data_IF_212854619035
#
_entry.id   IF_212854619035
#
_cell.length_a   1.000
_cell.length_b   1.000
_cell.length_c   1.000
_cell.angle_alpha   90.00
_cell.angle_beta   90.00
_cell.angle_gamma   90.00
#
_symmetry.space_group_name_H-M   'P 1'
#
loop_
_entity.id
_entity.type
_entity.pdbx_description
1 polymer ?
#
# COMPACT_ATOMS: atom_id res chain seq x y z
N UNK A 1 -10.84 -21.08 17.61
CA UNK A 1 -9.91 -19.88 17.12
C UNK A 1 -10.57 -18.72 16.65
N UNK A 2 -10.39 -17.77 17.44
CA UNK A 2 -10.93 -16.68 16.13
C UNK A 2 -9.94 -16.03 15.24
N UNK A 3 -10.11 -15.02 14.45
CA UNK A 3 -9.87 -14.75 13.08
C UNK A 3 -8.11 -14.25 13.56
N UNK A 4 -7.66 -13.30 14.77
CA UNK A 4 -6.50 -13.16 15.25
C UNK A 4 -5.64 -14.32 15.17
N UNK A 5 -6.03 -15.54 16.23
CA UNK A 5 -5.26 -16.24 16.36
C UNK A 5 -4.73 -17.21 15.70
N UNK A 6 -6.07 -17.49 14.46
CA UNK A 6 -5.34 -18.12 13.10
C UNK A 6 -4.53 -17.30 11.74
N UNK A 7 -4.84 -15.74 12.67
CA UNK A 7 -3.41 -14.86 11.12
C UNK A 7 -2.42 -15.16 11.83
N UNK A 8 -2.16 -15.43 13.28
CA UNK A 8 -1.05 -15.61 13.93
C UNK A 8 -0.29 -16.82 13.19
N UNK A 9 -0.92 -17.89 13.58
CA UNK A 9 -0.48 -18.94 12.91
C UNK A 9 -0.01 -19.12 11.19
N UNK A 10 -0.93 -18.32 10.60
CA UNK A 10 -0.35 -17.80 9.17
C UNK A 10 1.15 -17.12 9.01
N UNK A 11 1.12 -16.12 9.78
CA UNK A 11 2.73 -15.25 9.94
C UNK A 11 3.71 -16.02 10.03
N UNK A 12 3.74 -16.68 11.23
CA UNK A 12 4.50 -17.64 11.44
C UNK A 12 4.78 -18.88 10.40
N UNK A 13 3.63 -19.39 9.95
CA UNK A 13 4.16 -20.44 9.09
C UNK A 13 5.04 -19.27 7.71
N UNK A 14 4.33 -18.20 7.26
CA UNK A 14 5.19 -17.71 6.32
C UNK A 14 6.48 -16.85 6.87
N UNK A 15 7.08 -16.53 7.95
CA UNK A 15 8.38 -16.18 8.23
C UNK A 15 8.80 -18.00 8.20
N UNK A 16 8.63 -18.28 8.11
CA UNK A 16 9.22 -20.20 7.73
C UNK A 16 9.28 -20.89 6.44
N UNK A 17 8.34 -19.71 5.80
CA UNK A 17 8.17 -20.64 4.53
C UNK A 17 7.57 -21.92 4.15
N UNK A 18 6.63 -22.18 4.88
CA UNK A 18 5.68 -22.92 5.33
C UNK A 18 4.30 -23.33 4.97
N UNK A 19 3.70 -24.25 4.40
CA UNK A 19 2.83 -24.18 3.74
C UNK A 19 1.42 -24.05 4.99
N UNK A 20 0.30 -23.31 4.70
CA UNK A 20 -0.93 -22.56 5.51
C UNK A 20 -1.56 -24.17 5.21
N UNK A 21 -1.55 -24.92 6.61
CA UNK A 21 -2.83 -25.98 6.22
C UNK A 21 -4.46 -25.74 6.03
N UNK A 22 -4.90 -26.73 5.16
CA UNK A 22 -6.44 -26.38 4.54
C UNK A 22 -7.47 -26.24 5.67
N UNK A 23 -7.30 -27.01 6.84
CA UNK A 23 -8.43 -26.25 8.01
C UNK A 23 -7.97 -25.13 8.22
N UNK A 24 -6.81 -24.07 8.65
CA UNK A 24 -6.71 -23.19 8.77
C UNK A 24 -7.50 -21.99 7.96
N UNK A 25 -7.23 -22.26 6.58
CA UNK A 25 -7.61 -21.78 5.04
C UNK A 25 -9.11 -22.11 5.71
N UNK A 26 -9.37 -22.88 5.37
CA UNK A 26 -11.09 -23.08 5.37
C UNK A 26 -11.79 -21.74 6.90
N UNK A 27 -11.20 -22.54 8.13
CA UNK A 27 -11.55 -21.18 9.45
C UNK A 27 -11.74 -20.16 8.80
N UNK A 28 -10.69 -19.59 8.32
CA UNK A 28 -10.59 -18.19 7.77
C UNK A 28 -11.48 -18.07 6.79
N UNK A 29 -11.75 -18.52 5.93
CA UNK A 29 -12.63 -18.35 4.90
C UNK A 29 -14.03 -18.16 5.19
N UNK A 30 -14.48 -19.00 6.25
CA UNK A 30 -15.79 -18.98 7.04
C UNK A 30 -16.24 -17.63 7.75
N UNK A 31 -15.20 -17.39 8.73
CA UNK A 31 -14.64 -16.19 9.27
C UNK A 31 -15.30 -14.86 8.14
N UNK A 32 -14.28 -14.91 6.93
CA UNK A 32 -14.29 -13.68 5.96
C UNK A 32 -15.51 -13.43 4.96
N UNK A 33 -16.22 -14.65 5.28
CA UNK A 33 -17.08 -15.04 3.68
C UNK A 33 -18.25 -13.98 3.47
N UNK A 34 -18.40 -12.74 4.31
CA UNK A 34 -19.47 -11.69 4.34
C UNK A 34 -18.41 -10.57 3.88
N UNK A 35 -17.83 -10.70 3.34
CA UNK A 35 -17.10 -9.70 2.49
C UNK A 35 -16.49 -8.14 3.61
N UNK A 36 -15.69 -7.55 2.66
CA UNK A 36 -15.28 -5.94 3.13
C UNK A 36 -14.24 -6.54 3.95
N UNK A 37 -13.31 -7.99 3.97
CA UNK A 37 -12.37 -8.09 4.81
C UNK A 37 -11.27 -7.63 3.86
N UNK A 38 -10.07 -6.81 4.27
CA UNK A 38 -8.80 -6.66 3.71
C UNK A 38 -7.45 -7.10 4.16
N UNK A 39 -6.44 -7.80 3.44
CA UNK A 39 -5.13 -8.26 4.06
C UNK A 39 -4.33 -6.68 3.94
N UNK A 40 -3.81 -6.40 4.60
CA UNK A 40 -2.34 -5.51 4.81
C UNK A 40 -1.22 -6.32 5.28
N UNK A 41 -0.56 -6.13 3.94
CA UNK A 41 0.79 -6.82 3.67
C UNK A 41 1.93 -6.31 4.05
N UNK A 42 2.29 -5.77 5.69
CA UNK A 42 3.25 -5.07 6.33
C UNK A 42 4.60 -6.20 5.81
N UNK A 43 5.29 -5.51 4.74
CA UNK A 43 6.59 -6.60 4.50
C UNK A 43 8.05 -6.03 4.83
N UNK A 44 8.52 -6.42 4.32
CA UNK A 44 10.45 -5.98 4.20
C UNK A 44 11.00 -6.41 2.37
N UNK A 45 10.48 -5.11 2.21
CA UNK A 45 10.81 -5.59 0.26
C UNK A 45 12.37 -5.25 0.24
N UNK A 46 12.88 -5.90 -0.43
CA UNK A 46 14.22 -5.38 -0.99
C UNK A 46 14.65 -4.63 -1.89
N UNK A 47 15.13 -3.78 -1.71
CA UNK A 47 15.32 -2.56 -2.96
C UNK A 47 16.23 -3.35 -3.97
N UNK A 48 15.98 -2.89 -5.06
CA UNK A 48 16.30 -3.50 -6.42
C UNK A 48 16.56 -5.07 -6.51
N UNK A 49 15.74 -5.82 -5.93
CA UNK A 49 15.41 -6.93 -6.01
C UNK A 49 14.03 -7.61 -6.28
N UNK A 50 13.87 -7.36 -7.61
CA UNK A 50 12.67 -7.10 -8.01
C UNK A 50 12.12 -9.11 -7.91
N UNK A 51 12.94 -9.65 -8.46
CA UNK A 51 12.06 -11.76 -8.28
C UNK A 51 11.82 -11.37 -6.96
N UNK A 52 12.96 -10.90 -6.61
CA UNK A 52 12.38 -11.52 -4.52
C UNK A 52 11.47 -10.57 -4.21
N UNK A 53 11.18 -9.71 -4.49
CA UNK A 53 10.09 -9.08 -4.13
C UNK A 53 8.38 -9.35 -4.75
N UNK A 54 8.61 -10.15 -6.22
CA UNK A 54 8.05 -10.66 -6.96
C UNK A 54 7.15 -11.98 -5.96
N UNK A 55 7.93 -12.57 -6.19
CA UNK A 55 8.03 -13.95 -5.69
C UNK A 55 7.49 -13.75 -3.49
N UNK A 56 7.66 -12.86 -2.84
CA UNK A 56 6.95 -12.30 -1.74
C UNK A 56 5.43 -12.02 -1.74
N UNK A 57 5.58 -10.94 -2.90
CA UNK A 57 4.39 -10.42 -2.90
C UNK A 57 3.08 -11.63 -3.91
N UNK A 58 3.79 -13.01 -4.23
CA UNK A 58 3.08 -13.50 -5.32
C UNK A 58 2.28 -14.51 -3.78
N UNK A 59 3.05 -14.77 -3.20
CA UNK A 59 2.60 -15.64 -2.08
C UNK A 59 1.51 -15.12 -1.19
N UNK A 60 1.19 -13.53 -0.92
CA UNK A 60 0.83 -13.36 -0.15
C UNK A 60 -0.82 -13.08 -1.12
N UNK A 61 -1.02 -12.27 -2.24
CA UNK A 61 -1.55 -12.68 -3.17
C UNK A 61 -2.37 -14.13 -3.37
N UNK A 62 -1.94 -15.07 -3.41
CA UNK A 62 -1.93 -16.06 -3.61
C UNK A 62 -3.56 -16.52 -2.36
N UNK A 63 -2.39 -16.38 -1.10
CA UNK A 63 -3.32 -16.37 0.05
C UNK A 63 -4.38 -15.98 0.27
N UNK A 64 -4.40 -14.52 -0.04
CA UNK A 64 -5.31 -13.57 0.12
C UNK A 64 -6.73 -14.14 -0.61
N UNK A 65 -6.55 -14.55 -2.05
CA UNK A 65 -7.42 -15.73 -2.64
C UNK A 65 -8.10 -16.48 -2.23
N UNK A 66 -6.86 -17.65 -1.70
CA UNK A 66 -7.52 -18.55 -1.07
C UNK A 66 -8.28 -18.62 0.15
N UNK A 67 -8.47 -17.60 0.83
CA UNK A 67 -8.97 -17.25 1.93
C UNK A 67 -10.11 -16.48 1.51
N UNK A 68 -10.33 -16.05 0.33
CA UNK A 68 -11.57 -15.16 0.04
C UNK A 68 -11.64 -13.84 0.07
N UNK A 69 -10.29 -13.49 0.36
CA UNK A 69 -10.25 -11.45 0.55
C UNK A 69 -10.72 -10.73 -0.34
N UNK A 70 -11.57 -9.60 -0.28
CA UNK A 70 -11.64 -8.58 -1.50
C UNK A 70 -9.97 -8.23 -2.23
N UNK A 71 -9.67 -7.91 -1.20
CA UNK A 71 -8.81 -7.16 -1.18
C UNK A 71 -7.21 -7.39 -0.61
N UNK A 72 -5.67 -7.19 -0.95
CA UNK A 72 -5.11 -7.30 -0.33
C UNK A 72 -3.81 -5.74 -0.88
N UNK A 73 -3.34 -5.32 -0.12
CA UNK A 73 -2.62 -3.97 0.29
C UNK A 73 -0.95 -4.06 0.62
N UNK A 74 -0.37 -3.83 -0.29
CA UNK A 74 1.17 -3.92 -0.27
C UNK A 74 1.79 -2.43 -0.24
N UNK A 75 2.72 -2.09 0.49
CA UNK A 75 3.85 -0.98 1.02
C UNK A 75 3.92 -0.47 -0.58
N UNK A 76 3.94 1.24 -0.28
CA UNK A 76 4.81 2.04 -1.48
C UNK A 76 6.12 1.28 -2.19
N UNK A 77 6.52 1.13 -3.74
CA UNK A 77 6.93 1.02 -4.35
C UNK A 77 7.52 -0.65 -3.84
N UNK A 78 6.69 -1.40 -3.88
CA UNK A 78 6.92 -3.00 -2.71
C UNK A 78 7.81 -3.58 -3.91
N UNK A 79 7.17 -3.40 -4.57
CA UNK A 79 7.92 -4.43 -5.74
C UNK A 79 9.31 -4.07 -6.62
N UNK A 80 9.73 -3.13 -6.22
CA UNK A 80 11.18 -2.31 -6.57
C UNK A 80 11.78 -2.41 -5.27
N UNK A 81 11.37 -2.01 -4.04
CA UNK A 81 11.64 -1.63 -2.92
C UNK A 81 11.81 -0.52 -2.96
N UNK A 82 12.03 0.70 -1.60
CA UNK A 82 12.02 1.44 -1.36
C UNK A 82 13.37 2.02 -0.40
N UNK A 83 14.10 2.79 -0.63
CA UNK A 83 14.23 4.03 -1.59
C UNK A 83 14.68 3.30 -2.64
N UNK A 84 14.90 3.92 -3.77
CA UNK A 84 15.04 3.55 -5.22
C UNK A 84 16.26 4.23 -5.57
N UNK A 85 16.13 5.62 -5.23
CA UNK A 85 17.33 6.15 -5.44
C UNK A 85 17.99 6.30 -7.32
N UNK A 86 19.40 6.48 -7.08
CA UNK A 86 20.12 6.50 -8.57
C UNK A 86 20.19 4.87 -9.11
N UNK A 87 19.31 3.43 -8.46
CA UNK A 87 19.20 2.66 -9.00
C UNK A 87 18.41 2.00 -10.12
N UNK A 88 16.70 3.25 -10.25
CA UNK A 88 16.64 3.43 -11.53
C UNK A 88 16.76 3.86 -12.91
N UNK A 89 17.90 5.08 -12.49
CA UNK A 89 18.57 5.73 -13.89
C UNK A 89 20.15 4.92 -14.31
N UNK A 90 20.89 4.40 -13.13
CA UNK A 90 21.98 3.27 -13.36
C UNK A 90 21.71 2.04 -13.94
N UNK A 91 20.51 1.49 -13.84
CA UNK A 91 20.40 -0.21 -14.13
C UNK A 91 18.70 0.00 -14.87
N UNK A 92 18.42 0.48 -16.26
CA UNK A 92 17.21 0.90 -16.55
C UNK A 92 16.08 -0.82 -16.72
N UNK A 93 17.38 -2.21 -17.33
CA UNK A 93 17.08 -3.06 -17.03
C UNK A 93 16.04 -3.48 -15.82
N UNK A 94 16.16 -3.31 -14.59
CA UNK A 94 15.69 -3.11 -13.89
C UNK A 94 13.95 -2.91 -13.40
N UNK A 95 13.89 -1.85 -14.34
CA UNK A 95 12.49 -1.24 -14.47
C UNK A 95 11.35 -2.10 -15.33
N UNK A 96 12.24 -2.25 -16.14
CA UNK A 96 12.10 -3.38 -17.19
C UNK A 96 11.49 -4.64 -16.99
N UNK A 97 12.42 -5.41 -15.52
CA UNK A 97 11.66 -6.18 -14.71
C UNK A 97 10.87 -6.31 -14.29
N UNK A 98 10.68 -4.96 -13.12
CA UNK A 98 9.63 -4.68 -12.84
C UNK A 98 8.11 -4.70 -13.00
N UNK A 99 8.21 -4.07 -14.40
CA UNK A 99 6.98 -4.04 -14.92
C UNK A 99 6.96 -5.65 -15.65
N UNK A 100 7.74 -6.48 -16.04
CA UNK A 100 7.73 -7.65 -16.49
C UNK A 100 6.96 -8.40 -15.11
N UNK A 101 7.68 -8.58 -14.02
CA UNK A 101 6.95 -9.08 -12.80
C UNK A 101 5.95 -8.60 -12.34
N UNK A 102 4.97 -7.21 -12.65
CA UNK A 102 4.31 -6.67 -12.09
C UNK A 102 3.14 -7.31 -12.98
N UNK A 103 3.37 -7.26 -14.38
CA UNK A 103 2.22 -8.84 -15.63
C UNK A 103 2.20 -9.77 -15.01
N UNK A 104 3.12 -10.58 -14.64
CA UNK A 104 3.01 -11.86 -13.73
C UNK A 104 2.33 -11.85 -12.52
N UNK A 105 2.43 -11.36 -11.64
CA UNK A 105 1.43 -10.89 -10.41
C UNK A 105 -0.05 -10.42 -10.73
N UNK A 106 -0.14 -9.90 -11.95
CA UNK A 106 -1.22 -9.88 -12.16
C UNK A 106 -2.28 -10.86 -12.93
N UNK A 107 -1.64 -11.78 -14.08
CA UNK A 107 -2.15 -13.00 -14.03
C UNK A 107 -2.45 -14.16 -13.22
N UNK A 108 -1.44 -13.94 -11.81
CA UNK A 108 -2.15 -14.90 -10.57
C UNK A 108 -2.99 -13.83 -9.76
N UNK A 109 -3.66 -13.06 -9.69
CA UNK A 109 -4.94 -11.94 -8.97
C UNK A 109 -6.19 -11.95 -9.37
N UNK A 110 -6.53 -13.74 -8.87
CA UNK A 110 -7.91 -13.92 -9.59
C UNK A 110 -8.66 -14.65 -7.84
N UNK A 111 -9.80 -13.57 -8.30
CA UNK A 111 -10.58 -13.78 -7.38
C UNK A 111 -10.49 -12.78 -5.68
N UNK A 112 -9.05 -12.38 -6.02
CA UNK A 112 -9.31 -10.99 -4.98
C UNK A 112 -8.98 -10.03 -5.87
N UNK A 113 -7.99 -8.64 -5.40
CA UNK A 113 -8.27 -7.65 -6.04
C UNK A 113 -6.39 -7.34 -4.89
N UNK A 114 -5.32 -7.04 -5.88
CA UNK A 114 -4.03 -6.28 -5.65
C UNK A 114 -3.69 -5.21 -5.79
N UNK A 115 -2.97 -3.86 -4.37
CA UNK A 115 -2.35 -3.03 -4.97
C UNK A 115 -0.99 -2.86 -4.39
N UNK A 116 -0.37 -2.84 -5.92
CA UNK A 116 0.90 -3.28 -5.43
C UNK A 116 1.84 -2.24 -6.17
N UNK A 117 2.89 -1.71 -4.91
CA UNK A 117 3.52 -0.28 -5.43
C UNK A 117 4.62 -0.76 -6.36
N UNK A 118 5.05 0.31 -7.33
CA UNK A 118 6.26 -0.31 -8.36
C UNK A 118 6.29 0.99 -9.40
N UNK A 119 7.54 1.12 -9.66
CA UNK A 119 8.20 1.76 -10.39
C UNK A 119 7.58 2.16 -12.07
N UNK A 120 6.74 3.09 -12.33
CA UNK A 120 6.36 3.46 -13.27
C UNK A 120 6.91 3.97 -14.85
N UNK A 121 7.78 3.38 -15.93
CA UNK A 121 8.11 4.45 -16.64
C UNK A 121 7.20 5.26 -17.83
N UNK A 122 7.65 6.94 -17.65
CA UNK A 122 6.86 7.40 -18.31
C UNK A 122 6.95 7.09 -20.01
N UNK A 123 6.28 7.49 -20.86
CA UNK A 123 6.87 8.04 -22.34
C UNK A 123 8.02 8.85 -22.53
N UNK A 124 8.70 7.88 -23.28
CA UNK A 124 10.54 8.83 -24.24
C UNK A 124 10.17 10.34 -24.14
N UNK A 125 9.27 10.70 -24.77
CA UNK A 125 8.74 12.08 -25.33
C UNK A 125 8.03 13.25 -24.45
N UNK A 126 8.04 12.40 -22.83
CA UNK A 126 7.70 13.16 -22.06
C UNK A 126 8.65 14.26 -21.14
N UNK A 127 8.35 15.09 -21.15
CA UNK A 127 8.70 16.40 -20.26
C UNK A 127 8.62 15.95 -19.33
N UNK A 128 9.91 16.75 -18.44
CA UNK A 128 10.11 15.78 -17.05
C UNK A 128 10.67 14.52 -16.65
N UNK A 129 10.74 13.85 -15.37
CA UNK A 129 11.34 13.16 -14.89
C UNK A 129 10.81 11.51 -15.83
N UNK A 130 11.47 10.66 -15.93
CA UNK A 130 11.42 9.43 -16.49
C UNK A 130 10.53 8.64 -15.97
N UNK A 131 9.76 8.68 -14.69
CA UNK A 131 9.06 7.79 -14.20
C UNK A 131 8.21 8.38 -12.89
N UNK A 132 7.20 7.14 -12.68
CA UNK A 132 6.06 7.95 -11.64
C UNK A 132 6.63 6.47 -10.90
N UNK A 133 6.53 7.09 -9.10
CA UNK A 133 5.51 6.25 -8.27
C UNK A 133 4.57 5.82 -8.21
N UNK A 134 4.28 4.60 -8.26
CA UNK A 134 3.00 4.18 -8.97
C UNK A 134 2.35 2.88 -7.95
N UNK A 135 0.83 2.92 -7.54
CA UNK A 135 0.50 1.51 -7.41
C UNK A 135 -0.47 1.26 -8.61
N UNK A 136 -0.03 -0.22 -8.75
CA UNK A 136 -0.98 -0.74 -9.69
C UNK A 136 -2.03 -1.47 -9.29
N UNK A 137 -3.43 -1.32 -9.58
CA UNK A 137 -3.91 -2.63 -9.25
C UNK A 137 -4.85 -3.69 -10.01
N UNK A 138 -3.87 -4.55 -9.53
CA UNK A 138 -4.61 -5.79 -10.25
C UNK A 138 -5.70 -6.50 -9.79
N UNK A 139 -6.26 -7.24 -10.68
CA UNK A 139 -7.57 -8.05 -10.58
C UNK A 139 -8.01 -8.83 -11.74
N UNK A 140 -8.34 -10.03 -11.46
CA UNK A 140 -8.69 -10.95 -12.43
C UNK A 140 -8.07 -11.43 -13.85
N UNK A 141 -6.54 -11.72 -13.09
CA UNK A 141 -5.63 -11.44 -14.05
C UNK A 141 -4.85 -10.64 -15.05
N UNK A 142 -5.60 -9.50 -14.52
CA UNK A 142 -5.42 -8.15 -15.65
C UNK A 142 -4.67 -6.99 -14.45
N UNK A 143 -4.23 -5.82 -15.02
CA UNK A 143 -3.91 -4.32 -14.78
C UNK A 143 -4.90 -3.58 -14.82
N UNK A 144 -5.88 -3.39 -14.01
CA UNK A 144 -7.24 -2.79 -14.34
C UNK A 144 -7.41 -1.45 -13.71
N UNK A 145 -5.97 -0.83 -13.46
CA UNK A 145 -6.37 0.78 -12.95
C UNK A 145 -4.69 1.06 -12.22
N UNK A 146 -4.22 2.26 -12.61
CA UNK A 146 -2.74 3.01 -11.45
C UNK A 146 -3.29 3.76 -10.69
N UNK A 147 -2.79 3.97 -9.49
CA UNK A 147 -2.86 5.65 -9.14
C UNK A 147 -1.49 5.77 -8.99
N UNK A 148 -1.11 6.82 -9.33
CA UNK A 148 0.12 8.12 -9.15
C UNK A 148 0.27 8.82 -8.29
N UNK A 149 1.92 8.65 -7.70
CA UNK A 149 1.90 9.69 -6.24
C UNK A 149 1.96 11.06 -6.92
N UNK A 150 1.36 11.92 -5.80
CA UNK A 150 1.11 13.48 -6.78
C UNK A 150 2.17 14.43 -5.51
N UNK A 151 2.47 13.88 -4.27
CA UNK A 151 3.23 14.76 -3.22
C UNK A 151 4.48 13.92 -3.26
N UNK A 152 5.42 14.50 -3.95
CA UNK A 152 7.04 14.00 -3.65
C UNK A 152 7.54 14.92 -2.84
N UNK A 153 8.12 14.38 -1.28
CA UNK A 153 8.51 15.23 -0.03
C UNK A 153 10.24 15.36 -1.16
N UNK A 154 10.85 16.51 -0.75
CA UNK A 154 11.93 16.77 -1.01
C UNK A 154 13.38 17.40 0.28
N UNK A 155 12.12 16.90 1.43
CA UNK A 155 13.18 17.03 2.98
C UNK A 155 13.35 15.95 3.52
N UNK A 156 14.40 16.36 4.29
CA UNK A 156 15.33 15.12 5.17
C UNK A 156 16.24 14.35 4.45
N UNK A 157 14.90 12.70 4.34
CA UNK A 157 16.27 11.85 3.72
C UNK A 157 15.71 11.35 2.26
N UNK A 158 14.33 12.31 1.88
CA UNK A 158 13.90 11.83 0.68
C UNK A 158 14.49 12.57 -0.37
N UNK A 159 14.77 11.57 -1.38
CA UNK A 159 14.85 11.94 -2.88
C UNK A 159 14.27 11.75 -3.38
N UNK A 160 13.29 11.42 -3.64
CA UNK A 160 11.93 11.12 -4.70
C UNK A 160 11.83 12.20 -5.70
N UNK A 161 11.72 13.25 -5.31
CA UNK A 161 11.89 14.63 -6.25
C UNK A 161 13.38 14.81 -7.28
N UNK A 162 13.90 13.83 -7.16
CA UNK A 162 15.30 14.02 -8.03
C UNK A 162 14.74 12.88 -9.14
N UNK A 163 14.01 11.68 -8.94
CA UNK A 163 14.17 10.68 -10.22
C UNK A 163 12.29 10.38 -10.53
N UNK A 164 11.62 10.95 -9.86
CA UNK A 164 10.04 10.82 -10.04
C UNK A 164 9.33 12.23 -10.51
N UNK A 165 9.03 12.06 -11.25
CA UNK A 165 7.49 12.96 -11.68
C UNK A 165 6.59 13.09 -11.12
N UNK A 166 6.19 13.74 -10.62
CA UNK A 166 4.93 14.35 -9.49
C UNK A 166 3.66 14.39 -10.82
N UNK A 167 2.77 13.31 -9.73
CA UNK A 167 0.92 13.17 -10.59
C UNK A 167 0.58 14.28 -10.90
N UNK A 168 -0.35 14.84 -12.13
CA UNK A 168 -1.22 16.10 -11.99
C UNK A 168 -2.81 15.93 -11.30
N UNK A 169 -2.83 14.33 -11.32
CA UNK A 169 -3.92 13.78 -11.28
C UNK A 169 -4.11 13.24 -10.14
N UNK A 170 -5.02 13.21 -9.29
CA UNK A 170 -5.36 12.46 -8.17
C UNK A 170 -5.92 11.27 -8.03
N UNK A 171 -6.00 9.82 -7.51
CA UNK A 171 -7.11 8.51 -7.82
C UNK A 171 -6.34 8.12 -9.02
N UNK A 172 -7.31 6.92 -9.15
CA UNK A 172 -7.43 6.17 -10.06
C UNK A 172 -7.79 6.52 -11.35
N UNK A 173 -6.72 5.85 -12.37
CA UNK A 173 -6.50 6.15 -13.65
C UNK A 173 -6.41 4.83 -14.42
N UNK A 174 -7.01 4.65 -15.60
CA UNK A 174 -7.00 3.46 -16.67
C UNK A 174 -5.49 3.02 -16.73
N UNK A 175 -5.12 2.31 -16.82
CA UNK A 175 -4.48 1.24 -17.28
C UNK A 175 -3.54 1.38 -18.54
N UNK A 176 -4.21 1.69 -19.57
CA UNK A 176 -4.32 2.04 -20.93
C UNK A 176 -3.33 3.06 -21.18
N UNK A 177 -3.82 4.07 -20.48
CA UNK A 177 -2.83 6.31 -20.48
C UNK A 177 -1.86 5.84 -20.43
N UNK A 178 -1.06 4.32 -20.10
CA UNK A 178 0.37 4.34 -19.97
C UNK A 178 1.29 3.67 -21.11
N UNK A 179 0.52 3.47 -22.01
CA UNK A 179 1.17 2.68 -23.37
C UNK A 179 2.31 1.51 -23.26
N UNK A 180 2.41 1.15 -22.16
CA UNK A 180 2.99 0.31 -21.79
C UNK A 180 2.20 -1.22 -21.74
N UNK A 181 0.87 -1.32 -21.57
CA UNK A 181 0.14 -2.43 -21.61
C UNK A 181 -0.95 -2.62 -22.59
N UNK A 182 -1.42 -3.36 -22.83
CA UNK A 182 -2.48 -3.40 -23.99
C UNK A 182 -3.66 -3.15 -24.22
N UNK A 183 -4.57 -2.52 -25.16
CA UNK A 183 -5.94 -1.93 -24.91
C UNK A 183 -6.57 -2.74 -24.49
N UNK A 184 -6.86 -3.55 -24.76
CA UNK A 184 -7.73 -4.76 -24.27
C UNK A 184 -7.70 -5.21 -22.99
N UNK A 185 -6.66 -4.87 -21.78
CA UNK A 185 -6.29 -5.31 -20.79
C UNK A 185 -7.58 -4.61 -20.22
N UNK A 186 -8.10 -3.31 -20.43
CA UNK A 186 -8.63 -2.37 -19.82
C UNK A 186 -10.21 -2.80 -19.12
N UNK A 187 -10.68 -3.27 -18.30
CA UNK A 187 -12.06 -3.55 -17.69
C UNK A 187 -12.14 -2.33 -16.77
N UNK A 188 -13.50 -2.30 -17.13
CA UNK A 188 -14.57 -1.25 -16.02
C UNK A 188 -14.36 -1.09 -14.64
N UNK A 189 -12.97 -0.14 -14.45
CA UNK A 189 -12.45 0.07 -12.68
C UNK A 189 -13.44 0.99 -12.22
N UNK A 190 -14.68 1.71 -12.76
CA UNK A 190 -15.44 1.97 -11.79
C UNK A 190 -15.93 1.97 -10.59
N UNK A 191 -15.73 0.56 -10.51
CA UNK A 191 -16.22 -0.04 -9.23
C UNK A 191 -15.58 -0.15 -7.85
N UNK A 192 -14.31 0.30 -8.53
CA UNK A 192 -12.91 0.13 -7.49
C UNK A 192 -12.54 1.58 -7.27
N UNK A 193 -13.07 2.65 -8.40
CA UNK A 193 -12.88 3.54 -8.21
C UNK A 193 -14.12 4.41 -7.04
N UNK A 194 -14.88 4.11 -7.16
CA UNK A 194 -15.99 4.64 -6.06
C UNK A 194 -16.27 3.85 -4.92
N UNK A 195 -15.41 2.72 -4.88
CA UNK A 195 -14.89 2.03 -3.07
C UNK A 195 -13.74 2.39 -2.61
N UNK A 196 -12.81 2.66 -3.06
CA UNK A 196 -11.67 3.48 -2.90
C UNK A 196 -10.55 4.30 -2.91
N UNK A 197 -10.54 5.34 -2.00
CA UNK A 197 -9.60 6.38 -2.42
C UNK A 197 -8.24 6.17 -2.04
N UNK A 198 -7.68 5.95 -2.84
CA UNK A 198 -6.19 5.39 -2.66
C UNK A 198 -5.22 6.41 -2.83
N UNK A 199 -4.12 6.66 -2.09
CA UNK A 199 -3.03 7.28 -2.09
C UNK A 199 -1.82 6.56 -1.80
N UNK A 200 -0.68 7.36 -1.88
CA UNK A 200 0.31 7.48 -1.75
C UNK A 200 1.52 7.69 -0.63
N UNK A 201 1.90 7.29 0.28
CA UNK A 201 2.71 7.99 1.52
C UNK A 201 2.00 9.55 1.64
N UNK A 202 3.41 10.42 0.94
CA UNK A 202 3.41 11.72 1.38
C UNK A 202 2.04 12.34 0.85
N UNK A 203 1.13 11.95 0.10
CA UNK A 203 -0.13 12.19 -0.70
C UNK A 203 -1.29 12.10 0.95
N UNK A 204 -1.12 11.87 2.40
CA UNK A 204 -1.80 12.44 3.39
C UNK A 204 -1.17 12.87 3.96
N UNK A 205 0.32 13.65 3.61
CA UNK A 205 0.63 14.82 4.64
C UNK A 205 0.28 15.78 4.52
N UNK A 206 -0.60 16.68 3.71
CA UNK A 206 -0.70 17.93 3.19
C UNK A 206 -2.05 18.42 3.90
N UNK A 207 -2.80 18.03 4.47
CA UNK A 207 -3.90 18.59 5.14
C UNK A 207 -3.55 20.31 6.09
N UNK A 208 -4.65 20.69 5.38
CA UNK A 208 -4.66 22.35 5.56
C UNK A 208 -5.16 22.34 6.70
N UNK A 209 -6.01 21.58 7.40
CA UNK A 209 -6.37 21.73 8.47
C UNK A 209 -5.80 21.04 10.07
N UNK A 210 -4.92 20.07 9.84
CA UNK A 210 -4.27 19.35 10.50
C UNK A 210 -2.71 20.25 10.48
N UNK A 211 -2.16 20.69 9.70
CA UNK A 211 -0.96 21.13 9.59
C UNK A 211 -1.05 22.79 9.56
N UNK A 212 -0.72 23.57 9.98
CA UNK A 212 -0.06 25.17 9.99
C UNK A 212 0.68 25.90 9.10
N UNK A 213 1.15 24.88 8.33
CA UNK A 213 1.86 25.02 7.30
C UNK A 213 1.44 23.85 6.04
N UNK A 214 1.10 24.48 4.85
CA UNK A 214 1.08 23.84 3.66
C UNK A 214 2.23 23.51 3.15
N UNK A 215 2.83 22.22 2.97
CA UNK A 215 4.36 22.08 2.16
C UNK A 215 3.94 22.31 0.26
N UNK A 216 2.39 21.99 0.17
CA UNK A 216 2.05 21.64 -1.17
C UNK A 216 0.71 22.19 -1.71
N UNK A 217 0.63 23.04 -2.48
CA UNK A 217 -0.68 23.76 -3.36
C UNK A 217 -2.09 22.68 -3.01
N UNK A 218 -1.74 21.42 -3.60
CA UNK A 218 -2.96 20.11 -3.36
C UNK A 218 -3.03 19.47 -2.20
N UNK A 219 -4.57 19.13 -2.04
CA UNK A 219 -4.87 17.96 -1.14
C UNK A 219 -5.19 16.87 -1.24
N UNK A 220 -3.97 15.88 -1.59
CA UNK A 220 -4.77 14.58 -2.62
C UNK A 220 -6.01 14.27 -1.83
N UNK A 221 -6.31 13.75 -0.80
CA UNK A 221 -6.99 13.15 0.32
C UNK A 221 -8.29 14.49 0.09
N UNK A 222 -8.13 15.53 0.42
CA UNK A 222 -9.39 16.20 -0.23
C UNK A 222 -10.07 15.99 -1.63
N UNK A 223 -8.92 16.26 -2.62
CA UNK A 223 -9.59 15.67 -3.82
C UNK A 223 -10.08 14.21 -3.63
N UNK A 224 -9.83 13.07 -3.34
CA UNK A 224 -10.45 12.16 -3.53
C UNK A 224 -11.20 11.80 -2.51
N UNK A 225 -11.76 12.84 -1.68
CA UNK A 225 -12.94 12.42 -0.90
C UNK A 225 -13.93 13.37 -1.64
N UNK A 226 -13.89 14.06 -2.46
CA UNK A 226 -15.16 14.37 -3.81
C UNK A 226 -16.14 13.14 -3.85
N UNK A 227 -15.09 12.26 -4.36
CA UNK A 227 -15.65 10.95 -4.93
C UNK A 227 -16.46 10.03 -4.20
N UNK A 228 -16.43 10.19 -2.63
CA UNK A 228 -17.26 10.00 -1.30
C UNK A 228 -16.64 8.26 -1.44
N UNK A 229 -15.34 7.84 -1.27
CA UNK A 229 -15.04 6.58 -1.03
C UNK A 229 -15.27 5.86 0.27
N UNK A 230 -16.04 4.29 -0.27
CA UNK A 230 -15.95 3.72 1.21
C UNK A 230 -14.89 3.67 2.31
N UNK A 231 -13.46 3.94 1.86
CA UNK A 231 -12.58 3.48 2.50
C UNK A 231 -11.04 4.13 2.15
N UNK A 232 -10.77 5.15 2.49
CA UNK A 232 -9.24 5.49 2.12
C UNK A 232 -7.93 4.19 1.95
N UNK A 233 -7.28 4.60 1.52
CA UNK A 233 -6.02 3.79 1.05
C UNK A 233 -5.13 3.98 0.96
N UNK A 234 -3.64 4.16 2.10
CA UNK A 234 -2.44 4.46 2.09
C UNK A 234 -1.48 3.75 1.77
N UNK A 235 -0.86 3.49 0.69
CA UNK A 235 0.29 2.75 0.65
C UNK A 235 1.57 3.67 0.95
N UNK A 236 2.50 3.16 1.75
CA UNK A 236 3.53 4.08 2.44
C UNK A 236 5.04 3.26 2.32
N UNK A 237 5.86 3.76 2.56
CA UNK A 237 7.20 3.35 2.88
C UNK A 237 7.84 4.82 3.42
N UNK A 238 6.98 5.23 4.68
CA UNK A 238 7.48 6.06 5.74
C UNK A 238 8.42 5.70 6.64
N UNK A 239 9.46 6.37 6.71
CA UNK A 239 10.54 6.19 7.72
C UNK A 239 10.30 6.66 9.49
N UNK A 240 10.75 5.77 10.19
CA UNK A 240 10.34 6.27 11.73
C UNK A 240 11.27 7.17 11.92
N UNK A 241 10.62 7.98 13.18
CA UNK A 241 11.66 8.85 13.45
C UNK A 241 11.00 9.01 14.98
N UNK A 242 11.58 10.00 15.90
CA UNK A 242 10.85 9.98 17.21
C UNK A 242 9.90 11.31 16.77
N UNK A 243 8.74 11.26 17.96
CA UNK A 243 8.08 12.00 17.99
C UNK A 243 7.12 11.68 16.07
N UNK A 244 7.42 11.08 14.99
CA UNK A 244 6.90 10.87 13.52
C UNK A 244 5.47 9.97 13.89
N UNK A 245 5.82 8.87 15.59
CA UNK A 245 4.64 7.94 15.47
C UNK A 245 3.50 8.17 15.98
N UNK A 246 3.20 9.66 16.99
CA UNK A 246 2.38 10.18 17.44
C UNK A 246 1.53 11.05 16.40
N UNK A 247 2.83 11.73 16.03
CA UNK A 247 2.02 12.53 14.78
C UNK A 247 1.33 11.85 13.58
N UNK A 248 1.68 10.84 12.95
CA UNK A 248 1.21 9.94 12.00
C UNK A 248 0.30 9.21 12.60
N UNK A 249 -0.02 8.92 13.87
CA UNK A 249 -1.44 8.71 14.40
C UNK A 249 -2.44 9.95 14.96
N UNK A 250 -1.95 10.51 14.76
CA UNK A 250 -2.80 11.84 15.10
C UNK A 250 -3.57 12.63 13.99
N UNK A 251 -2.46 12.58 12.71
CA UNK A 251 -2.90 12.95 11.76
C UNK A 251 -3.91 12.02 10.87
N UNK A 252 -3.90 10.51 10.98
CA UNK A 252 -4.48 9.57 10.03
C UNK A 252 -5.82 9.36 10.66
N UNK A 253 -5.96 9.61 12.45
CA UNK A 253 -7.25 9.40 13.28
C UNK A 253 -8.05 11.08 12.62
N UNK A 254 -7.49 12.12 12.14
CA UNK A 254 -7.79 13.56 12.24
C UNK A 254 -8.74 13.62 10.48
N UNK A 255 -7.68 12.65 9.47
CA UNK A 255 -8.21 12.01 7.99
C UNK A 255 -9.85 11.29 8.38
N UNK A 256 -9.65 10.35 8.82
CA UNK A 256 -10.49 9.26 9.17
C UNK A 256 -12.39 10.02 9.82
N UNK A 257 -11.69 10.73 10.65
CA UNK A 257 -12.76 11.56 11.64
C UNK A 257 -13.55 12.75 10.29
N UNK A 258 -12.63 13.59 9.82
CA UNK A 258 -12.55 14.64 9.09
C UNK A 258 -13.64 14.41 7.89
N UNK A 259 -13.40 13.05 7.19
CA UNK A 259 -14.14 12.98 6.16
C UNK A 259 -14.94 11.86 6.25
N UNK A 260 -15.26 11.12 7.39
CA UNK A 260 -16.29 10.14 7.94
C UNK A 260 -15.92 8.79 7.45
N UNK A 261 -14.75 8.77 6.87
CA UNK A 261 -14.61 7.33 5.85
C UNK A 261 -12.57 6.66 6.71
N UNK A 262 -13.37 5.63 6.80
CA UNK A 262 -12.15 4.16 7.75
C UNK A 262 -11.18 4.47 6.43
N UNK A 263 -9.60 4.27 7.69
CA UNK A 263 -8.55 4.65 6.30
C UNK A 263 -7.40 3.66 6.87
N UNK A 264 -6.94 2.86 5.85
CA UNK A 264 -6.42 1.91 6.27
C UNK A 264 -4.69 2.55 5.74
N UNK A 265 -3.64 2.28 6.15
CA UNK A 265 -2.51 2.47 6.23
C UNK A 265 -1.40 1.73 6.09
N UNK A 266 -0.79 1.02 5.09
CA UNK A 266 -0.50 -0.49 5.08
C UNK A 266 1.32 0.19 4.93
N UNK A 267 2.43 0.18 5.93
CA UNK A 267 3.60 0.98 5.86
C UNK A 267 4.39 -0.49 5.53
N UNK A 268 6.04 -0.17 4.21
CA UNK A 268 7.34 -1.29 5.12
C UNK A 268 7.23 -1.03 6.19
N UNK A 269 8.53 -2.16 6.53
CA UNK A 269 9.42 -2.62 7.77
C UNK A 269 10.66 -2.60 6.91
N UNK A 270 11.52 -2.23 8.21
CA UNK A 270 13.10 -3.19 8.06
C UNK A 270 13.67 -1.86 7.98
N UNK A 271 15.20 -1.71 7.40
CA UNK A 271 16.05 -0.85 7.45
C UNK A 271 16.71 -0.73 5.97
N UNK A 272 17.10 0.57 5.45
CA UNK A 272 18.21 0.28 4.31
C UNK A 272 19.14 1.86 4.23
N UNK A 273 20.41 2.03 4.42
CA UNK A 273 21.40 2.90 4.60
C UNK A 273 21.07 3.65 5.60
N UNK A 274 20.46 5.39 5.77
CA UNK A 274 20.38 5.86 6.68
C UNK A 274 18.62 5.82 7.29
N UNK A 275 17.76 4.63 6.77
CA UNK A 275 16.50 5.14 7.05
C UNK A 275 16.02 3.63 7.72
N UNK A 276 15.61 3.62 8.46
CA UNK A 276 14.41 2.57 9.34
C UNK A 276 13.26 2.48 9.15
N UNK A 277 12.35 1.71 8.81
CA UNK A 277 10.92 1.79 8.65
C UNK A 277 10.21 0.98 9.71
N UNK A 278 9.31 1.09 10.70
CA UNK A 278 8.71 0.37 11.66
C UNK A 278 7.37 -0.76 11.44
N UNK A 279 7.47 -0.26 10.23
CA UNK A 279 5.93 -0.63 9.97
C UNK A 279 4.62 -0.01 10.33
N UNK A 280 4.23 -0.65 11.87
CA UNK A 280 3.26 0.07 12.84
C UNK A 280 2.08 -0.25 11.55
N UNK A 281 1.91 0.04 10.40
CA UNK A 281 0.28 -0.28 9.66
C UNK A 281 -0.74 -0.21 10.53
N UNK A 282 -1.70 0.33 10.42
CA UNK A 282 -2.90 0.68 11.00
C UNK A 282 -4.06 1.17 10.47
N UNK A 283 -5.39 1.27 11.14
CA UNK A 283 -6.78 1.04 10.67
C UNK A 283 -7.35 2.38 11.93
N UNK A 284 -7.98 3.09 11.38
CA UNK A 284 -9.26 3.74 12.02
C UNK A 284 -9.83 4.17 11.42
N UNK A 285 -11.47 3.66 11.92
CA UNK A 285 -12.57 4.09 11.79
C UNK A 285 -13.05 4.92 11.16
N UNK A 286 -14.06 5.27 10.51
CA UNK A 286 -14.62 6.55 10.27
C UNK A 286 -14.93 7.78 11.36
N UNK A 287 -14.60 7.26 12.65
CA UNK A 287 -14.85 8.59 14.41
C UNK A 287 -13.13 8.76 14.62
N UNK A 288 -12.16 7.75 13.57
CA UNK A 288 -10.71 8.34 13.99
C UNK A 288 -10.51 7.17 15.06
N UNK A 289 -10.93 6.51 15.33
CA UNK A 289 -10.81 5.59 16.83
C UNK A 289 -9.45 4.40 15.95
N UNK A 290 -8.83 4.24 16.32
CA UNK A 290 -7.63 3.03 15.88
C UNK A 290 -8.21 1.85 15.99
N UNK A 291 -8.76 1.25 15.13
CA UNK A 291 -9.00 -0.50 15.28
C UNK A 291 -8.27 -1.67 15.09
N UNK A 292 -7.30 -1.17 14.68
CA UNK A 292 -6.11 -2.14 13.72
C UNK A 292 -4.75 -1.61 13.90
N UNK A 293 -3.47 -2.40 14.72
CA UNK A 293 -2.35 -1.90 14.42
C UNK A 293 -1.21 -3.06 14.35
N UNK A 294 -0.85 -3.53 13.33
CA UNK A 294 0.16 -4.15 12.95
C UNK A 294 1.40 -4.04 14.18
N UNK A 295 2.29 -5.05 14.38
CA UNK A 295 3.65 -5.39 15.32
C UNK A 295 4.75 -3.90 13.95
N UNK A 296 5.35 -3.72 15.33
CA UNK A 296 6.45 -2.93 14.85
C UNK A 296 7.96 -3.86 14.57
N UNK A 297 8.32 -3.24 13.07
CA UNK A 297 9.42 -3.89 13.00
C UNK A 297 9.60 -5.52 12.55
N UNK A 298 8.57 -5.94 12.30
CA UNK A 298 7.87 -6.95 12.05
C UNK A 298 7.13 -7.25 10.33
N UNK A 299 7.40 -8.13 9.52
CA UNK A 299 6.64 -8.21 8.60
C UNK A 299 5.42 -9.11 9.50
N UNK A 300 4.23 -9.01 8.96
CA UNK A 300 2.87 -9.27 9.03
C UNK A 300 2.03 -9.42 8.45
N UNK A 301 1.14 -10.14 8.38
CA UNK A 301 -0.11 -9.95 7.23
C UNK A 301 -1.62 -9.78 8.32
N UNK A 302 -2.16 -8.71 8.50
CA UNK A 302 -3.04 -8.34 9.14
C UNK A 302 -4.07 -8.22 8.35
N UNK A 303 -5.18 -9.30 8.54
CA UNK A 303 -6.75 -9.04 8.56
C UNK A 303 -7.89 -8.04 8.73
N UNK A 304 -8.38 -7.01 8.43
CA UNK A 304 -8.89 -6.40 8.89
C UNK A 304 -10.50 -6.23 8.30
N UNK A 305 -11.59 -5.93 8.83
CA UNK A 305 -12.82 -5.32 8.33
C UNK A 305 -13.03 -3.34 8.95
N UNK A 306 -13.13 -2.55 8.10
CA UNK A 306 -12.54 -1.84 8.71
C UNK A 306 -14.06 -0.88 8.58
N UNK A 307 -15.01 -0.92 8.22
CA UNK A 307 -16.62 -0.90 7.89
C UNK A 307 -17.37 -1.07 9.20
N UNK A 308 -16.77 -2.75 9.44
CA UNK A 308 -17.20 -3.17 10.87
C UNK A 308 -16.21 -2.98 11.96
N UNK A 309 -15.40 -2.60 12.06
CA UNK A 309 -14.55 -2.04 13.00
C UNK A 309 -13.69 -3.05 13.65
N UNK A 310 -13.77 -4.42 12.66
CA UNK A 310 -12.63 -5.51 13.32
C UNK A 310 -11.09 -5.25 12.47
N UNK A 311 -10.66 -5.36 13.70
CA UNK A 311 -9.09 -5.40 13.70
C UNK A 311 -8.33 -5.21 15.25
N UNK A 312 -7.10 -6.03 14.89
CA UNK A 312 -6.51 -6.11 16.10
C UNK A 312 -4.99 -5.30 16.86
N UNK A 313 -5.10 -4.72 17.85
CA UNK A 313 -4.44 -3.78 18.46
C UNK A 313 -2.59 -4.38 18.58
N UNK A 314 -1.80 -4.55 17.83
CA UNK A 314 -0.81 -4.85 18.73
C UNK A 314 0.36 -3.96 19.49
N UNK A 315 0.50 -3.76 20.40
CA UNK A 315 1.39 -2.65 20.75
C UNK A 315 2.60 -1.88 20.46
N UNK A 316 2.57 -0.57 20.59
CA UNK A 316 4.53 -0.30 19.89
C UNK A 316 5.00 -0.69 20.50
N UNK A 317 6.32 -0.97 20.26
CA UNK A 317 7.94 -1.37 20.63
C UNK A 317 7.89 -0.25 21.52
N UNK A 318 7.97 -0.90 22.83
CA UNK A 318 9.46 -0.18 23.74
C UNK A 318 10.35 1.08 22.89
N UNK A 319 9.88 2.66 23.10
CA UNK A 319 11.04 3.71 22.94
C UNK A 319 9.92 4.46 21.50
N UNK A 320 9.16 4.02 21.10
CA UNK A 320 8.30 4.51 20.36
C UNK A 320 6.97 5.62 20.79
N UNK A 321 6.87 5.16 22.14
CA UNK A 321 5.95 5.44 22.94
C UNK A 321 6.58 6.34 23.57
N UNK A 322 8.18 6.85 23.65
CA UNK A 322 8.49 7.77 24.74
C UNK A 322 9.01 9.29 23.87
N UNK A 323 8.24 9.83 23.39
CA UNK A 323 8.27 10.83 22.48
C UNK A 323 7.61 12.39 22.51
#
# INVERSE_FOLDING_TARGET
MNLYELSEIVDKRFSHGENIPENIINAIKSIVSDGGYIGMAQINPMAGNVEYNAKKIAKYIKYASQIGLDLVVFPELALMGYPIEDTIDRHPIIVEENIKWLKGLAKITVGTTALVGFVEPRKQDAEGKKFYNSVAILRDGEITGIVRKSLLPNYSEFNDYRYIEPSPIVGVQPADTLGHFDKETVRDCSKIFNKYGISICEDCWNNKEFFDKNLYEKDPIDELSKEKPEIFINCSASPTRAKKEQLKHNMLSFVAKKYKTPIVYVNQVGAIDNSSFDGSSRVFDQNGKLIARAKSFEEQFLIVNPTQGIGKLYPLTRGLDKS
#
